data_IF_364575316295
#
_entry.id   IF_364575316295
#
_cell.length_a   1.000
_cell.length_b   1.000
_cell.length_c   1.000
_cell.angle_alpha   90.00
_cell.angle_beta   90.00
_cell.angle_gamma   90.00
#
_symmetry.space_group_name_H-M   'P 1'
#
loop_
_entity.id
_entity.type
_entity.pdbx_description
1 polymer ?
#
# COMPACT_ATOMS: atom_id res chain seq x y z
N UNK A 1 -17.38 -74.69 -25.95
CA UNK A 1 -18.60 -73.98 -25.21
C UNK A 1 -18.17 -72.28 -25.25
N UNK A 2 -18.53 -71.19 -26.76
CA UNK A 2 -19.47 -71.32 -27.39
C UNK A 2 -20.33 -70.83 -26.30
N UNK A 3 -21.31 -69.88 -26.56
CA UNK A 3 -21.24 -68.65 -27.34
C UNK A 3 -22.07 -67.78 -27.11
N UNK A 4 -22.10 -66.32 -27.63
CA UNK A 4 -23.50 -64.86 -27.48
C UNK A 4 -23.22 -63.75 -26.66
N UNK A 5 -23.17 -62.89 -27.53
CA UNK A 5 -23.51 -61.82 -28.10
C UNK A 5 -24.41 -60.61 -27.32
N UNK A 6 -24.21 -59.25 -27.60
CA UNK A 6 -24.48 -58.82 -29.36
C UNK A 6 -23.22 -56.97 -28.91
N UNK A 7 -22.67 -57.34 -29.59
CA UNK A 7 -23.07 -56.15 -30.93
C UNK A 7 -22.76 -54.44 -30.32
N UNK A 8 -21.91 -53.59 -30.39
CA UNK A 8 -21.75 -53.35 -32.10
C UNK A 8 -20.22 -52.33 -32.29
N UNK A 9 -19.19 -52.37 -33.45
CA UNK A 9 -17.83 -51.63 -33.76
C UNK A 9 -18.19 -50.14 -34.61
N UNK A 10 -17.26 -49.96 -34.81
CA UNK A 10 -16.98 -48.70 -35.66
C UNK A 10 -17.05 -47.10 -35.38
N UNK A 11 -15.68 -46.23 -35.18
CA UNK A 11 -15.24 -45.24 -35.61
C UNK A 11 -15.93 -43.94 -35.82
N UNK A 12 -14.77 -43.15 -36.11
CA UNK A 12 -14.64 -41.82 -36.32
C UNK A 12 -15.19 -40.42 -35.56
N UNK A 13 -14.06 -39.38 -35.28
CA UNK A 13 -13.59 -38.43 -35.52
C UNK A 13 -14.84 -37.24 -35.26
N UNK A 14 -14.54 -35.94 -34.53
CA UNK A 14 -15.11 -35.14 -34.60
C UNK A 14 -16.06 -34.04 -34.36
N UNK A 15 -15.97 -32.94 -33.61
CA UNK A 15 -16.44 -31.64 -33.75
C UNK A 15 -18.03 -31.28 -32.67
N UNK A 16 -17.70 -30.27 -31.93
CA UNK A 16 -17.31 -28.67 -32.38
C UNK A 16 -18.06 -28.18 -31.44
N UNK A 17 -16.75 -27.03 -30.69
CA UNK A 17 -17.02 -25.43 -30.65
C UNK A 17 -18.37 -25.12 -31.26
N UNK A 18 -18.64 -23.83 -30.45
CA UNK A 18 -19.50 -22.88 -31.04
C UNK A 18 -19.27 -21.33 -30.11
N UNK A 19 -19.16 -20.18 -30.71
CA UNK A 19 -18.59 -19.78 -31.74
C UNK A 19 -17.53 -18.34 -32.13
N UNK A 20 -17.07 -18.06 -33.30
CA UNK A 20 -17.14 -16.85 -33.54
C UNK A 20 -17.43 -17.56 -35.18
N UNK A 21 -18.72 -16.61 -35.83
CA UNK A 21 -18.81 -16.86 -36.87
C UNK A 21 -18.14 -14.93 -37.56
N UNK A 22 -17.49 -15.26 -38.07
CA UNK A 22 -17.08 -14.12 -39.01
C UNK A 22 -15.36 -14.29 -39.30
N UNK A 23 -14.72 -14.84 -40.42
CA UNK A 23 -15.28 -15.01 -41.91
C UNK A 23 -14.29 -15.43 -42.67
N UNK A 24 -15.28 -16.34 -43.41
CA UNK A 24 -14.09 -17.13 -44.38
C UNK A 24 -14.63 -16.18 -45.77
N UNK A 25 -14.28 -15.44 -46.20
CA UNK A 25 -13.84 -14.82 -47.72
C UNK A 25 -12.42 -14.75 -47.78
N UNK A 26 -11.49 -14.86 -48.27
CA UNK A 26 -10.62 -15.16 -48.46
C UNK A 26 -9.42 -13.14 -48.71
N UNK A 27 -8.01 -13.95 -48.19
CA UNK A 27 -6.77 -12.20 -48.20
C UNK A 27 -7.52 -11.88 -47.10
N UNK A 28 -6.15 -12.34 -46.30
CA UNK A 28 -5.66 -11.57 -45.12
C UNK A 28 -4.76 -12.43 -44.70
N UNK A 29 -3.11 -11.75 -45.12
CA UNK A 29 -1.64 -12.42 -43.84
C UNK A 29 -1.97 -12.63 -42.89
N UNK A 30 -1.48 -13.74 -42.09
CA UNK A 30 -1.73 -13.49 -40.82
C UNK A 30 -0.40 -12.95 -40.09
N UNK A 31 -0.59 -10.97 -39.66
CA UNK A 31 0.41 -10.77 -39.58
C UNK A 31 0.54 -11.55 -37.92
N UNK A 32 1.66 -11.66 -37.30
CA UNK A 32 2.24 -11.93 -36.11
C UNK A 32 2.05 -10.60 -35.38
N UNK A 33 1.51 -10.83 -34.11
CA UNK A 33 1.35 -9.92 -33.13
C UNK A 33 2.56 -8.86 -32.94
N UNK A 34 2.02 -8.04 -33.49
CA UNK A 34 2.90 -6.84 -33.41
C UNK A 34 2.49 -6.06 -32.32
N UNK A 35 3.27 -6.48 -31.02
CA UNK A 35 3.97 -5.91 -29.56
C UNK A 35 4.68 -4.97 -30.03
N UNK A 36 4.32 -3.78 -30.89
CA UNK A 36 5.11 -2.42 -30.90
C UNK A 36 4.91 -1.65 -29.69
N UNK A 37 5.26 -2.02 -28.53
CA UNK A 37 6.00 -1.03 -27.28
C UNK A 37 7.42 -0.17 -28.15
N UNK A 38 6.98 0.74 -28.73
CA UNK A 38 7.86 2.37 -29.15
C UNK A 38 6.46 3.35 -29.33
N UNK A 39 5.96 3.48 -28.20
CA UNK A 39 6.10 4.81 -27.55
C UNK A 39 7.15 5.10 -26.80
N UNK A 40 7.64 5.98 -27.40
CA UNK A 40 8.33 6.88 -26.37
C UNK A 40 8.01 7.45 -25.14
N UNK A 41 8.43 6.61 -24.22
CA UNK A 41 7.72 6.99 -22.96
C UNK A 41 8.61 8.18 -22.71
N UNK A 42 8.19 9.59 -22.82
CA UNK A 42 8.77 10.80 -23.12
C UNK A 42 8.68 11.52 -21.77
N UNK A 43 7.49 11.19 -21.15
CA UNK A 43 7.01 12.02 -20.37
C UNK A 43 6.45 10.70 -18.74
N UNK A 44 7.79 10.52 -18.30
CA UNK A 44 8.03 10.07 -17.11
C UNK A 44 7.60 10.89 -15.51
N UNK A 45 7.35 10.75 -15.23
CA UNK A 45 6.72 11.55 -13.44
C UNK A 45 8.32 12.33 -13.38
N UNK A 46 8.20 13.34 -13.23
CA UNK A 46 9.14 14.19 -12.77
C UNK A 46 9.75 13.80 -11.53
N UNK A 47 9.51 12.66 -10.02
CA UNK A 47 9.89 11.94 -9.25
C UNK A 47 10.86 11.80 -9.29
N UNK A 48 11.57 12.08 -10.16
CA UNK A 48 13.08 11.71 -9.92
C UNK A 48 13.41 10.13 -9.69
N UNK A 49 14.48 9.86 -9.86
CA UNK A 49 15.45 9.07 -8.97
C UNK A 49 15.09 8.91 -7.67
N UNK A 50 15.19 7.89 -6.63
CA UNK A 50 15.55 8.07 -5.07
C UNK A 50 16.77 9.01 -5.07
N UNK A 51 17.13 9.48 -4.16
CA UNK A 51 18.59 9.65 -3.54
C UNK A 51 18.31 9.05 -2.19
N UNK A 52 19.64 9.13 -1.81
CA UNK A 52 19.69 8.90 -0.34
C UNK A 52 19.64 9.87 0.68
N UNK A 53 18.83 9.68 1.56
CA UNK A 53 18.73 11.00 2.45
C UNK A 53 18.50 10.37 4.30
N UNK A 54 19.10 10.85 5.11
CA UNK A 54 18.41 10.69 6.85
C UNK A 54 17.45 11.22 6.81
N UNK A 55 16.78 10.88 8.39
CA UNK A 55 15.26 11.98 8.51
C UNK A 55 15.36 12.91 8.31
N UNK A 56 16.20 13.94 8.94
CA UNK A 56 16.43 14.94 8.81
C UNK A 56 16.42 15.45 7.64
N UNK A 57 17.17 15.11 6.99
CA UNK A 57 17.49 15.52 5.04
C UNK A 57 15.88 15.36 4.80
N UNK A 58 14.62 14.77 4.89
CA UNK A 58 14.26 14.23 4.10
C UNK A 58 12.94 14.93 4.97
N UNK A 59 12.90 15.13 6.27
CA UNK A 59 11.74 16.01 6.85
C UNK A 59 12.36 17.76 6.75
N UNK A 60 13.58 17.93 6.45
CA UNK A 60 14.01 19.42 6.20
C UNK A 60 14.01 19.82 4.96
N UNK A 61 13.44 18.89 3.93
CA UNK A 61 12.88 19.40 2.48
C UNK A 61 11.94 20.48 2.46
N UNK A 62 11.93 21.34 1.75
CA UNK A 62 10.61 21.88 0.97
C UNK A 62 10.74 21.98 0.00
N UNK A 63 10.04 21.25 -0.36
CA UNK A 63 9.66 20.49 -1.76
C UNK A 63 8.53 20.96 -3.06
N UNK A 64 9.31 21.92 -4.19
CA UNK A 64 7.87 22.56 -4.94
C UNK A 64 7.28 21.29 -5.83
N UNK A 65 7.81 19.83 -5.52
CA UNK A 65 6.57 18.99 -6.19
C UNK A 65 7.17 17.95 -5.47
N UNK A 66 6.83 16.87 -5.63
CA UNK A 66 7.00 15.09 -5.36
C UNK A 66 8.15 14.56 -5.36
N UNK A 67 9.37 13.99 -4.40
CA UNK A 67 10.40 13.90 -4.57
C UNK A 67 10.36 12.22 -3.93
N UNK A 68 11.50 11.71 -4.27
CA UNK A 68 11.73 10.27 -3.59
C UNK A 68 13.13 9.88 -3.04
N UNK A 69 12.90 9.75 -2.08
CA UNK A 69 14.42 9.08 -1.35
C UNK A 69 14.19 7.49 -1.15
N UNK A 70 16.06 7.08 -1.07
CA UNK A 70 15.93 6.40 -0.02
C UNK A 70 16.72 6.31 1.17
N UNK A 71 15.77 5.64 2.48
CA UNK A 71 16.29 6.32 3.21
C UNK A 71 17.55 5.60 3.66
N UNK A 72 18.37 6.55 4.75
CA UNK A 72 19.81 6.36 4.45
C UNK A 72 20.00 5.05 5.97
N UNK A 73 19.46 5.10 7.31
CA UNK A 73 19.34 3.79 7.78
C UNK A 73 19.11 2.62 7.68
N UNK A 74 17.92 2.28 6.44
CA UNK A 74 17.75 1.01 6.03
C UNK A 74 17.75 1.36 4.60
N UNK A 75 18.12 1.03 3.62
CA UNK A 75 18.05 1.10 2.15
C UNK A 75 16.79 -0.20 1.68
N UNK A 76 16.36 -0.34 2.01
CA UNK A 76 15.06 -0.83 1.93
C UNK A 76 13.63 -0.21 2.31
N UNK A 77 13.82 0.54 2.53
CA UNK A 77 12.74 1.93 3.05
C UNK A 77 13.06 2.52 1.82
N UNK A 78 11.84 3.02 1.02
CA UNK A 78 11.86 4.25 0.38
C UNK A 78 10.76 5.29 0.93
N UNK A 79 10.95 6.48 0.34
CA UNK A 79 10.05 7.33 0.72
C UNK A 79 9.77 8.44 0.06
N UNK A 80 8.31 8.15 -0.13
CA UNK A 80 7.66 9.43 -1.77
C UNK A 80 7.05 10.55 -0.62
N UNK A 81 7.90 11.85 -0.74
CA UNK A 81 7.42 13.17 -0.29
C UNK A 81 6.39 13.82 -1.53
N UNK A 82 5.14 14.29 -1.19
CA UNK A 82 4.53 14.49 -1.81
C UNK A 82 4.31 15.96 -1.55
N UNK A 83 5.14 16.54 -2.13
CA UNK A 83 5.35 18.17 -2.36
C UNK A 83 4.45 18.93 -3.09
N UNK A 84 5.30 20.31 -3.04
CA UNK A 84 3.88 21.64 -3.52
C UNK A 84 2.44 21.49 -3.28
N UNK A 85 1.65 22.82 -3.74
CA UNK A 85 0.49 23.29 -3.05
C UNK A 85 -0.62 22.10 -3.14
N UNK A 86 -0.38 21.06 -3.63
CA UNK A 86 -1.67 20.08 -3.72
C UNK A 86 -1.05 19.04 -3.05
N UNK A 87 0.28 18.85 -2.14
CA UNK A 87 0.55 17.30 -2.13
C UNK A 87 -0.22 16.71 -1.22
N UNK A 88 -1.32 16.62 -0.35
CA UNK A 88 -2.13 15.83 0.03
C UNK A 88 -3.57 15.29 -0.93
N UNK A 89 -3.77 16.25 -2.25
CA UNK A 89 -4.46 15.95 -3.20
C UNK A 89 -4.10 14.58 -3.82
N UNK A 90 -2.56 14.87 -4.11
CA UNK A 90 -1.83 13.95 -5.60
C UNK A 90 -1.63 12.87 -4.16
N UNK A 91 -1.07 12.70 -3.22
CA UNK A 91 -1.30 11.71 -2.40
C UNK A 91 -2.74 10.56 -2.52
N UNK A 92 -3.48 11.27 -1.84
CA UNK A 92 -4.39 10.47 -1.73
C UNK A 92 -5.32 10.21 -3.51
N UNK A 93 -4.98 10.83 -4.28
CA UNK A 93 -5.14 10.16 -5.69
C UNK A 93 -4.19 9.18 -5.59
N UNK A 94 -2.87 9.19 -5.49
CA UNK A 94 -1.94 7.54 -5.60
C UNK A 94 -2.27 6.68 -4.67
N UNK A 95 -3.07 6.68 -3.04
CA UNK A 95 -2.59 5.48 -2.38
C UNK A 95 -4.13 5.40 -2.22
N UNK A 96 -5.19 6.15 -2.19
CA UNK A 96 -6.28 5.79 -1.37
C UNK A 96 -7.04 4.49 -1.37
N UNK A 97 -7.07 4.13 -2.91
CA UNK A 97 -7.42 3.22 -3.57
C UNK A 97 -6.74 1.80 -3.04
N UNK A 98 -5.62 1.66 -2.77
CA UNK A 98 -4.48 1.23 -2.10
C UNK A 98 -5.03 0.65 -0.83
N UNK A 99 -4.64 1.71 -0.01
CA UNK A 99 -4.67 1.77 0.95
C UNK A 99 -6.68 1.16 1.50
N UNK A 100 -7.61 1.40 0.75
CA UNK A 100 -9.01 0.56 0.91
C UNK A 100 -8.68 -0.71 0.29
N UNK A 101 -7.94 -1.11 -0.62
CA UNK A 101 -7.94 -2.50 -0.72
C UNK A 101 -7.13 -3.43 0.03
N UNK A 102 -6.01 -3.19 0.64
CA UNK A 102 -5.23 -3.58 1.74
C UNK A 102 -5.76 -3.44 3.03
N UNK A 103 -5.67 -1.92 3.33
CA UNK A 103 -6.05 -1.87 4.99
C UNK A 103 -7.20 -1.84 5.82
N UNK A 104 -8.30 -1.17 4.64
CA UNK A 104 -9.69 -0.73 5.38
C UNK A 104 -10.15 -2.03 5.71
N UNK A 105 -11.45 -2.21 6.89
CA UNK A 105 -12.44 -2.71 6.40
C UNK A 105 -13.86 -2.11 6.42
N UNK A 106 -14.48 -3.25 5.40
CA UNK A 106 -15.45 -3.57 4.76
C UNK A 106 -15.33 -3.05 3.52
N UNK A 107 -13.94 -2.76 2.98
CA UNK A 107 -13.23 -2.84 1.43
C UNK A 107 -13.84 -3.99 1.10
N UNK A 108 -13.50 -4.59 -0.25
CA UNK A 108 -13.99 -5.68 -0.66
C UNK A 108 -12.31 -6.15 -0.86
N UNK A 109 -11.53 -7.26 -0.75
CA UNK A 109 -10.43 -8.10 -1.19
C UNK A 109 -9.85 -8.21 -1.99
N UNK A 110 -10.82 -8.83 -2.69
CA UNK A 110 -10.59 -9.73 -4.10
C UNK A 110 -10.74 -8.78 -5.35
N UNK A 111 -11.02 -7.43 -5.18
CA UNK A 111 -11.32 -6.73 -6.45
C UNK A 111 -10.93 -4.65 -5.39
N UNK A 112 -10.54 -4.54 -6.85
CA UNK A 112 -10.53 -2.84 -7.09
C UNK A 112 -11.74 -2.27 -7.14
N UNK A 113 -11.81 -1.05 -6.29
CA UNK A 113 -13.02 -0.27 -6.27
C UNK A 113 -12.31 0.99 -7.20
N UNK A 114 -13.78 1.40 -8.34
CA UNK A 114 -13.57 2.39 -9.24
C UNK A 114 -14.07 3.60 -8.57
N UNK A 115 -13.46 4.57 -9.20
CA UNK A 115 -13.63 5.87 -8.56
C UNK A 115 -14.55 6.38 -7.75
N UNK A 116 -15.80 6.05 -8.20
CA UNK A 116 -17.06 6.95 -7.90
C UNK A 116 -17.90 5.02 -6.50
N UNK A 117 -17.07 4.01 -6.43
CA UNK A 117 -17.13 3.51 -5.42
C UNK A 117 -16.29 4.04 -4.41
N UNK A 118 -15.16 4.31 -4.65
CA UNK A 118 -14.00 4.90 -3.44
C UNK A 118 -14.36 5.66 -3.28
N UNK A 119 -14.97 7.29 -3.71
CA UNK A 119 -15.67 7.90 -3.65
C UNK A 119 -16.75 7.90 -2.28
N UNK A 120 -17.58 7.07 -2.79
CA UNK A 120 -18.99 6.30 -1.82
C UNK A 120 -18.15 5.69 -0.85
N UNK A 121 -17.20 4.71 -0.82
CA UNK A 121 -16.50 4.18 0.45
C UNK A 121 -16.27 5.34 1.30
N UNK A 122 -15.52 6.37 0.68
CA UNK A 122 -14.86 7.05 2.01
C UNK A 122 -15.91 7.89 2.72
N UNK A 123 -17.04 8.50 1.66
CA UNK A 123 -17.93 9.42 2.48
C UNK A 123 -18.79 8.21 3.66
N UNK A 124 -18.67 7.17 3.16
CA UNK A 124 -19.85 6.31 4.48
C UNK A 124 -18.63 6.47 5.61
N UNK A 125 -17.27 6.54 5.60
CA UNK A 125 -16.81 6.57 6.53
C UNK A 125 -16.55 7.89 7.22
N UNK A 126 -17.52 8.72 6.65
CA UNK A 126 -17.38 10.34 7.32
C UNK A 126 -15.72 10.64 7.14
N UNK A 127 -15.46 10.21 6.37
CA UNK A 127 -13.69 11.18 6.05
C UNK A 127 -13.45 12.06 5.26
N UNK A 128 -12.39 12.89 5.48
CA UNK A 128 -12.47 13.82 4.30
C UNK A 128 -10.68 12.56 3.22
N UNK A 129 -11.28 13.31 2.20
CA UNK A 129 -10.91 12.29 0.84
C UNK A 129 -9.32 12.38 0.55
N UNK A 130 -8.95 13.85 0.87
CA UNK A 130 -7.53 13.85 0.91
C UNK A 130 -6.70 13.81 1.86
N UNK A 131 -7.18 13.16 3.53
CA UNK A 131 -6.38 13.12 4.69
C UNK A 131 -6.43 11.47 4.83
N UNK A 132 -7.63 10.69 3.71
CA UNK A 132 -7.76 9.52 4.46
C UNK A 132 -7.07 8.48 4.28
N UNK A 133 -6.16 8.55 3.51
CA UNK A 133 -4.18 7.73 3.71
C UNK A 133 -3.51 8.39 4.07
N UNK A 134 -3.59 9.71 4.51
CA UNK A 134 -2.15 10.46 5.46
C UNK A 134 -1.40 9.98 5.94
N UNK A 135 -0.10 9.83 5.55
CA UNK A 135 0.73 8.96 5.89
C UNK A 135 0.16 7.26 5.26
N UNK A 136 1.36 6.65 4.95
CA UNK A 136 1.08 4.98 4.01
C UNK A 136 2.27 4.41 3.90
N UNK A 137 2.36 3.18 4.91
CA UNK A 137 3.07 2.45 4.34
C UNK A 137 2.84 1.15 3.65
N UNK A 138 3.36 0.76 2.93
CA UNK A 138 3.13 -0.41 1.30
C UNK A 138 4.42 -1.10 0.89
N UNK A 139 3.76 -2.26 0.83
CA UNK A 139 5.01 -3.25 0.08
C UNK A 139 4.65 -3.70 -1.15
N UNK A 140 5.85 -3.97 -2.14
CA UNK A 140 5.58 -4.34 -2.77
C UNK A 140 4.26 -5.22 -3.63
N UNK A 141 4.19 -6.47 -2.71
CA UNK A 141 2.83 -7.16 -2.83
C UNK A 141 1.67 -6.48 -2.75
N UNK A 142 1.37 -5.12 -2.22
CA UNK A 142 -0.01 -4.47 -2.03
C UNK A 142 0.00 -3.75 -3.22
N UNK A 143 0.81 -3.43 -4.08
CA UNK A 143 1.04 -2.79 -5.60
C UNK A 143 0.82 -3.73 -6.34
N UNK A 144 1.19 -4.73 -6.60
CA UNK A 144 1.09 -6.21 -7.25
C UNK A 144 -0.21 -6.07 -7.38
N UNK A 145 -0.87 -6.48 -6.44
CA UNK A 145 -2.38 -6.81 -6.17
C UNK A 145 -3.09 -5.95 -6.63
N UNK A 146 -2.82 -4.27 -6.16
CA UNK A 146 -3.63 -3.53 -7.21
C UNK A 146 -3.80 -3.47 -8.46
N UNK A 147 -2.36 -3.29 -8.94
CA UNK A 147 -2.24 -3.75 -10.46
C UNK A 147 -2.76 -4.94 -11.40
N UNK A 148 -2.60 -6.06 -10.52
CA UNK A 148 -3.03 -7.43 -11.48
C UNK A 148 -4.79 -7.20 -11.12
N UNK A 149 -5.31 -6.93 -9.60
CA UNK A 149 -6.84 -7.03 -9.92
C UNK A 149 -7.26 -5.64 -11.26
N UNK A 150 -6.91 -4.76 -10.90
CA UNK A 150 -6.99 -3.95 -12.03
C UNK A 150 -7.14 -4.03 -13.56
N UNK A 151 -6.37 -4.71 -13.59
CA UNK A 151 -5.75 -5.54 -14.89
C UNK A 151 -7.09 -6.73 -15.01
N UNK A 152 -6.84 -7.43 -14.36
CA UNK A 152 -8.10 -9.04 -14.73
C UNK A 152 -9.70 -7.72 -14.43
N UNK A 153 -9.64 -7.07 -14.23
CA UNK A 153 -10.75 -6.16 -13.82
C UNK A 153 -11.32 -5.51 -15.52
N UNK A 154 -10.35 -4.97 -15.96
CA UNK A 154 -10.24 -4.06 -17.08
C UNK A 154 -10.39 -2.79 -16.71
N UNK A 155 -10.17 -2.29 -15.16
CA UNK A 155 -10.42 -1.30 -15.04
C UNK A 155 -8.94 -0.03 -14.65
N UNK A 156 -9.22 1.23 -15.76
CA UNK A 156 -8.74 2.01 -15.51
C UNK A 156 -8.24 2.76 -14.45
N UNK A 157 -6.61 2.26 -14.36
CA UNK A 157 -6.32 3.30 -13.43
C UNK A 157 -5.92 4.93 -13.57
N UNK A 158 -5.95 6.05 -12.71
CA UNK A 158 -5.96 6.82 -12.45
C UNK A 158 -4.66 7.22 -13.12
N UNK A 159 -4.31 8.68 -13.43
CA UNK A 159 -2.87 9.31 -13.68
C UNK A 159 -1.90 9.14 -12.44
N UNK A 160 -2.08 9.59 -11.51
CA UNK A 160 -1.46 9.32 -10.46
C UNK A 160 -1.00 8.09 -9.84
N UNK A 161 -1.97 7.04 -9.89
CA UNK A 161 -1.68 5.32 -9.85
C UNK A 161 -0.96 5.39 -11.22
N UNK A 162 -0.74 5.48 -12.69
CA UNK A 162 0.05 5.19 -13.71
C UNK A 162 1.33 5.49 -13.48
N UNK A 163 1.36 6.83 -13.30
CA UNK A 163 2.79 7.63 -12.83
C UNK A 163 3.39 6.66 -11.61
N UNK A 164 2.85 6.70 -10.51
CA UNK A 164 3.57 5.57 -9.41
C UNK A 164 3.91 4.02 -10.02
N UNK A 165 2.97 3.78 -11.07
CA UNK A 165 3.55 2.63 -11.47
C UNK A 165 5.04 2.18 -12.32
N UNK A 166 4.69 3.39 -13.12
CA UNK A 166 5.62 3.87 -13.49
C UNK A 166 7.18 4.01 -13.06
N UNK A 167 6.88 4.61 -11.70
CA UNK A 167 8.13 4.83 -11.09
C UNK A 167 8.08 3.33 -10.46
N UNK A 168 7.48 2.75 -10.00
CA UNK A 168 7.72 1.60 -9.25
C UNK A 168 8.49 0.58 -9.45
N UNK A 169 8.48 0.51 -11.19
CA UNK A 169 9.20 -0.40 -11.84
C UNK A 169 10.78 0.35 -12.47
N UNK A 170 10.52 1.29 -12.87
CA UNK A 170 11.92 2.11 -13.03
C UNK A 170 13.18 2.13 -11.65
N UNK A 171 12.36 1.69 -10.34
CA UNK A 171 13.39 2.09 -9.36
C UNK A 171 13.51 0.30 -9.14
N UNK A 172 12.66 -0.86 -9.85
CA UNK A 172 12.92 -1.56 -9.11
C UNK A 172 12.33 -2.38 -8.23
N UNK A 173 11.27 -1.83 -7.63
CA UNK A 173 10.22 -1.99 -6.71
C UNK A 173 9.37 -3.02 -6.82
N UNK A 174 9.06 -2.99 -7.83
CA UNK A 174 8.12 -4.67 -8.71
C UNK A 174 9.03 -4.46 -9.82
N UNK A 175 8.64 -5.72 -10.18
CA UNK A 175 9.16 -6.36 -11.79
C UNK A 175 8.14 -6.49 -12.43
N UNK A 176 8.33 -7.27 -13.82
CA UNK A 176 7.19 -7.68 -14.63
C UNK A 176 8.34 -9.20 -14.90
N UNK A 177 7.14 -10.29 -14.42
CA UNK A 177 8.13 -11.45 -15.08
C UNK A 177 8.24 -11.59 -16.80
N UNK A 178 9.49 -11.94 -16.94
CA UNK A 178 9.98 -12.13 -18.25
C UNK A 178 9.09 -13.55 -18.57
N UNK A 179 9.06 -15.13 -17.68
CA UNK A 179 7.88 -15.94 -18.17
C UNK A 179 7.18 -15.42 -18.44
N UNK A 180 5.64 -15.06 -17.29
CA UNK A 180 4.44 -14.80 -16.99
C UNK A 180 3.88 -13.83 -17.87
N UNK A 181 4.69 -12.73 -17.74
CA UNK A 181 3.89 -11.22 -18.37
C UNK A 181 3.54 -10.42 -16.78
N UNK A 182 3.33 -10.84 -16.18
CA UNK A 182 2.47 -10.44 -14.92
C UNK A 182 3.94 -9.73 -13.54
N UNK A 183 3.13 -8.79 -13.52
CA UNK A 183 4.16 -8.45 -12.13
C UNK A 183 4.54 -9.18 -10.65
N UNK A 184 5.75 -9.44 -10.30
CA UNK A 184 6.50 -10.43 -9.49
C UNK A 184 6.69 -9.43 -8.40
N UNK A 185 6.56 -9.49 -7.06
CA UNK A 185 7.59 -8.72 -5.96
C UNK A 185 9.27 -9.20 -6.30
N UNK A 186 9.65 -7.91 -5.66
CA UNK A 186 11.43 -7.89 -5.89
C UNK A 186 11.58 -8.39 -4.30
N UNK A 187 12.94 -9.38 -4.38
CA UNK A 187 13.50 -9.65 -3.16
C UNK A 187 14.89 -9.09 -3.20
N UNK A 188 15.57 -8.26 -1.80
CA UNK A 188 14.61 -8.42 -0.61
C UNK A 188 13.97 -7.84 -0.47
N UNK A 189 12.50 -7.91 0.63
CA UNK A 189 11.54 -7.62 0.87
C UNK A 189 11.74 -5.63 1.11
N UNK A 190 11.11 -5.15 0.12
CA UNK A 190 10.84 -3.42 0.14
C UNK A 190 10.25 -2.77 1.18
N UNK A 191 9.91 -1.99 1.52
CA UNK A 191 8.86 -0.71 1.93
C UNK A 191 9.01 0.64 1.29
N UNK A 192 7.80 0.98 0.41
CA UNK A 192 7.42 2.47 0.30
C UNK A 192 6.87 3.29 1.31
N UNK A 193 6.94 4.39 2.04
CA UNK A 193 6.51 4.77 2.70
C UNK A 193 5.81 6.25 1.90
N UNK A 194 4.72 7.26 2.49
CA UNK A 194 4.33 8.14 2.06
C UNK A 194 3.77 9.17 2.84
N UNK A 195 4.07 10.04 2.53
CA UNK A 195 3.62 11.32 3.51
C UNK A 195 3.72 12.61 2.49
N UNK A 196 3.18 13.98 2.94
CA UNK A 196 3.29 15.15 2.54
C UNK A 196 3.64 15.78 3.28
N UNK A 197 4.25 17.21 1.92
CA UNK A 197 4.85 18.48 2.71
C UNK A 197 3.80 19.10 3.62
N UNK A 198 3.91 20.18 4.43
CA UNK A 198 3.47 21.17 5.19
C UNK A 198 2.72 21.70 4.48
N UNK A 199 0.96 22.06 4.78
CA UNK A 199 0.19 22.82 3.97
C UNK A 199 -0.82 23.45 5.53
N UNK A 200 -1.71 24.24 4.88
CA UNK A 200 -2.52 25.13 5.80
C UNK A 200 -3.81 24.18 5.74
N UNK A 201 -4.50 24.69 6.73
CA UNK A 201 -6.33 23.65 6.66
C UNK A 201 -7.10 24.41 5.44
N UNK A 202 -7.48 23.17 4.84
CA UNK A 202 -8.80 23.53 4.00
C UNK A 202 -9.93 23.93 5.03
N UNK A 203 -10.72 25.28 4.91
CA UNK A 203 -12.02 25.49 6.22
C UNK A 203 -12.80 25.18 5.26
N UNK A 204 -13.19 24.78 3.91
CA UNK A 204 -13.84 24.22 3.47
C UNK A 204 -14.03 22.67 3.59
N UNK A 205 -12.99 22.11 3.91
CA UNK A 205 -13.31 20.62 4.62
C UNK A 205 -13.60 20.62 5.74
N UNK A 206 -14.54 19.15 6.55
CA UNK A 206 -14.80 19.15 7.99
C UNK A 206 -13.69 19.06 8.72
N UNK A 207 -12.70 17.90 8.36
CA UNK A 207 -11.78 17.52 9.26
C UNK A 207 -9.91 18.85 8.81
N UNK A 208 -9.74 18.92 10.51
CA UNK A 208 -8.51 20.32 10.03
C UNK A 208 -7.70 18.82 9.02
N UNK A 209 -7.00 19.93 8.27
CA UNK A 209 -6.06 18.81 7.26
C UNK A 209 -4.89 19.65 7.35
N UNK A 210 -4.02 20.46 8.11
CA UNK A 210 -2.91 21.40 8.15
C UNK A 210 -1.97 20.25 8.73
N UNK A 211 -1.10 20.19 8.10
CA UNK A 211 0.54 19.76 8.00
C UNK A 211 1.17 20.49 9.12
N UNK A 212 1.86 20.85 9.60
CA UNK A 212 2.79 21.52 10.39
C UNK A 212 4.35 21.02 10.53
N UNK A 213 5.21 21.78 10.38
CA UNK A 213 6.59 20.92 10.63
C UNK A 213 6.75 20.05 11.53
N UNK A 214 5.77 19.76 12.65
CA UNK A 214 5.84 19.00 13.60
C UNK A 214 5.40 17.83 13.15
N UNK A 215 3.69 17.50 12.57
CA UNK A 215 3.02 17.05 12.37
C UNK A 215 3.88 16.28 11.30
N UNK A 216 4.46 16.64 10.42
CA UNK A 216 5.30 15.87 9.24
C UNK A 216 6.35 15.27 9.61
N UNK A 217 6.93 15.38 10.86
CA UNK A 217 8.10 14.32 11.41
C UNK A 217 7.43 13.41 12.13
N UNK A 218 6.06 13.56 13.08
CA UNK A 218 5.57 12.86 13.62
C UNK A 218 5.20 11.71 12.53
N UNK A 219 4.17 12.08 11.29
CA UNK A 219 4.04 11.30 10.71
C UNK A 219 5.10 10.42 9.61
N UNK A 220 6.60 11.06 9.50
CA UNK A 220 7.73 10.25 8.70
C UNK A 220 7.89 9.40 10.15
N UNK A 221 8.26 10.14 11.15
CA UNK A 221 8.73 8.94 11.98
C UNK A 221 7.53 7.46 12.02
N UNK A 222 6.30 7.47 12.27
CA UNK A 222 5.28 6.89 12.18
C UNK A 222 5.43 5.94 11.06
N UNK A 223 5.67 6.76 9.80
CA UNK A 223 5.83 5.57 8.78
C UNK A 223 6.80 4.57 8.46
N UNK A 224 8.22 5.42 9.09
CA UNK A 224 9.45 4.68 8.92
C UNK A 224 9.50 3.67 10.16
N UNK A 225 8.19 3.81 10.89
CA UNK A 225 8.41 2.73 11.56
C UNK A 225 7.68 1.58 11.24
N UNK A 226 6.65 1.47 10.45
CA UNK A 226 6.22 0.33 9.32
C UNK A 226 6.99 -0.39 8.71
N UNK A 227 8.04 0.73 7.75
CA UNK A 227 9.05 0.62 7.03
C UNK A 227 10.00 -0.45 7.82
N UNK A 228 10.54 -0.43 9.36
CA UNK A 228 11.49 -0.88 9.78
C UNK A 228 10.26 -2.36 9.88
N UNK A 229 9.44 -2.24 10.44
CA UNK A 229 8.69 -3.43 11.29
C UNK A 229 8.20 -4.51 9.23
N UNK A 230 8.38 -4.30 8.66
CA UNK A 230 8.42 -4.61 7.60
C UNK A 230 9.32 -5.23 6.73
N UNK A 231 10.65 -4.97 7.10
CA UNK A 231 11.78 -5.16 6.07
C UNK A 231 12.65 -5.51 7.07
N UNK A 232 12.80 -5.09 8.85
CA UNK A 232 13.67 -5.35 9.74
C UNK A 232 13.19 -6.63 10.63
N UNK A 233 13.96 -7.74 10.32
CA UNK A 233 13.40 -8.80 10.84
C UNK A 233 13.60 -8.97 12.72
N UNK A 234 14.74 -8.22 12.77
CA UNK A 234 14.79 -8.13 14.17
C UNK A 234 13.59 -7.12 14.85
N UNK A 235 13.37 -6.07 14.13
CA UNK A 235 12.40 -5.33 14.58
C UNK A 235 11.34 -6.18 14.47
N UNK A 236 11.05 -6.32 13.26
CA UNK A 236 9.51 -7.21 13.30
C UNK A 236 9.35 -8.35 14.49
N UNK A 237 10.46 -9.31 15.40
CA UNK A 237 10.48 -10.26 16.12
C UNK A 237 10.06 -9.72 17.36
N UNK A 238 11.08 -7.93 17.67
CA UNK A 238 10.93 -7.33 18.63
C UNK A 238 9.24 -7.36 18.95
N UNK A 239 9.18 -6.50 17.87
CA UNK A 239 7.45 -5.85 18.21
C UNK A 239 6.28 -7.30 18.51
N UNK A 240 6.74 -8.14 17.40
CA UNK A 240 5.75 -9.41 18.07
C UNK A 240 5.92 -9.94 19.26
N UNK A 241 7.23 -10.27 20.07
CA UNK A 241 7.31 -10.39 21.40
C UNK A 241 7.00 -9.29 22.01
N UNK A 242 6.81 -8.10 22.38
CA UNK A 242 6.39 -7.12 22.94
C UNK A 242 4.55 -7.45 23.20
N UNK A 243 4.27 -7.18 22.00
CA UNK A 243 2.77 -7.93 21.67
C UNK A 243 2.29 -9.12 22.65
N UNK A 244 3.23 -10.24 22.81
CA UNK A 244 2.87 -11.28 23.28
C UNK A 244 3.08 -11.28 24.40
N UNK A 245 4.23 -11.26 24.91
CA UNK A 245 4.89 -11.28 26.23
C UNK A 245 4.57 -10.33 27.26
N UNK A 246 4.92 -9.01 26.51
CA UNK A 246 4.61 -7.93 27.30
C UNK A 246 3.32 -7.30 27.63
N UNK A 247 2.66 -7.22 27.09
CA UNK A 247 0.90 -6.92 26.91
C UNK A 247 0.26 -7.81 27.42
N UNK A 248 -0.61 -7.68 28.47
CA UNK A 248 -1.57 -8.20 29.02
C UNK A 248 -2.75 -8.60 28.11
N UNK A 249 -3.85 -9.62 28.28
CA UNK A 249 -4.82 -9.81 27.32
C UNK A 249 -5.67 -8.55 26.88
N UNK A 250 -6.15 -7.84 28.22
CA UNK A 250 -6.90 -6.77 28.10
C UNK A 250 -6.31 -5.49 27.64
N UNK A 251 -4.88 -5.38 27.46
CA UNK A 251 -4.39 -4.35 26.98
C UNK A 251 -4.40 -5.01 25.41
N UNK A 252 -3.98 -6.19 24.95
CA UNK A 252 -3.93 -6.43 23.32
C UNK A 252 -5.42 -6.22 22.76
N UNK A 253 -6.64 -6.45 23.71
CA UNK A 253 -7.88 -6.42 23.40
C UNK A 253 -8.53 -5.08 23.11
N UNK A 254 -7.97 -3.48 24.08
CA UNK A 254 -7.82 -2.68 24.22
C UNK A 254 -7.45 -2.01 22.31
N UNK A 255 -6.20 -2.54 22.37
CA UNK A 255 -5.58 -2.12 20.63
C UNK A 255 -6.03 -2.78 19.33
N UNK A 256 -6.53 -4.13 19.55
CA UNK A 256 -7.82 -4.73 18.33
C UNK A 256 -8.88 -4.02 18.56
N UNK A 257 -9.78 -3.37 19.55
CA UNK A 257 -10.68 -2.79 19.53
C UNK A 257 -10.51 -1.16 19.11
N UNK A 258 -9.84 -0.69 19.04
CA UNK A 258 -9.61 0.86 18.69
C UNK A 258 -8.88 0.73 17.40
N UNK A 259 -8.47 0.34 16.96
CA UNK A 259 -7.98 -0.29 15.75
C UNK A 259 -9.10 -0.16 14.55
N UNK A 260 -9.89 -1.34 14.99
CA UNK A 260 -11.48 -1.91 14.75
C UNK A 260 -12.13 -0.56 14.48
N UNK A 261 -12.32 0.36 15.72
CA UNK A 261 -13.02 0.99 15.48
C UNK A 261 -12.77 2.32 14.41
N UNK A 262 -11.31 2.21 14.57
CA UNK A 262 -10.32 3.28 13.48
C UNK A 262 -10.57 2.66 12.02
N UNK A 263 -11.60 1.68 11.72
CA UNK A 263 -11.75 1.10 10.11
C UNK A 263 -10.54 -0.18 9.67
N UNK A 264 -9.71 0.22 10.74
CA UNK A 264 -8.83 -0.90 10.40
C UNK A 264 -8.81 -2.51 10.39
N UNK A 265 -8.32 -3.61 9.19
CA UNK A 265 -8.58 -4.65 8.95
C UNK A 265 -8.03 -5.66 10.12
N UNK A 266 -9.10 -6.45 10.80
CA UNK A 266 -8.37 -7.44 12.19
C UNK A 266 -7.72 -8.35 11.43
N UNK A 267 -6.22 -8.11 11.39
CA UNK A 267 -5.36 -9.44 11.68
C UNK A 267 -3.97 -8.95 12.41
N UNK A 268 -3.89 -10.18 12.71
CA UNK A 268 -2.91 -9.85 13.92
C UNK A 268 -1.61 -9.28 13.87
N UNK A 269 -1.06 -9.12 12.76
CA UNK A 269 -0.09 -8.91 11.99
C UNK A 269 -0.01 -7.36 11.97
N UNK A 270 -1.02 -7.01 11.09
CA UNK A 270 -1.99 -5.62 11.28
C UNK A 270 -2.09 -4.62 12.39
N UNK A 271 -2.66 -5.39 12.98
CA UNK A 271 -2.77 -4.82 14.80
C UNK A 271 -1.38 -4.76 15.46
N UNK A 272 -0.10 -4.99 15.16
CA UNK A 272 1.13 -5.65 16.03
C UNK A 272 1.97 -4.02 15.18
N UNK A 273 1.87 -4.45 13.89
CA UNK A 273 2.28 -2.95 12.99
C UNK A 273 1.64 -1.82 13.24
N UNK A 274 0.43 -1.47 13.39
CA UNK A 274 -0.12 -0.16 13.66
C UNK A 274 -0.17 0.08 15.12
N UNK A 275 0.14 -1.17 16.27
CA UNK A 275 0.41 -0.80 17.67
C UNK A 275 1.61 -0.33 17.66
N UNK A 276 2.74 -0.35 17.81
CA UNK A 276 4.19 0.09 17.52
C UNK A 276 4.54 1.24 16.74
N UNK A 277 4.19 1.76 15.80
CA UNK A 277 3.75 3.19 15.59
C UNK A 277 2.92 3.91 16.20
N UNK A 278 2.17 3.73 16.49
CA UNK A 278 0.98 4.84 17.44
C UNK A 278 1.76 4.66 18.85
N UNK A 279 2.07 3.71 19.27
CA UNK A 279 2.58 3.46 20.94
C UNK A 279 3.60 4.36 20.83
N UNK A 280 4.38 4.71 19.84
CA UNK A 280 5.88 4.56 20.13
C UNK A 280 5.90 6.02 19.36
N UNK A 281 5.61 6.14 18.10
CA UNK A 281 6.12 7.09 16.85
C UNK A 281 4.79 8.20 17.01
N UNK A 282 4.00 8.46 17.57
CA UNK A 282 2.66 9.07 17.72
C UNK A 282 2.42 9.02 18.99
N UNK A 283 2.74 10.99 19.24
CA UNK A 283 2.26 11.74 20.38
C UNK A 283 0.88 11.50 20.86
N UNK A 284 0.42 11.33 22.04
CA UNK A 284 -0.81 10.88 22.24
C UNK A 284 -1.60 12.29 21.80
N UNK A 285 -2.92 11.74 21.32
CA UNK A 285 -3.89 12.79 21.33
C UNK A 285 -3.65 13.59 19.36
N UNK A 286 -2.92 13.00 19.15
CA UNK A 286 -2.46 13.24 16.82
C UNK A 286 -3.31 11.72 16.19
N UNK A 287 -2.36 11.11 16.68
CA UNK A 287 -3.29 9.95 16.01
C UNK A 287 -3.84 8.59 16.56
N UNK A 288 -3.26 8.62 18.30
CA UNK A 288 -3.92 7.80 19.67
C UNK A 288 -4.79 8.72 19.90
N UNK A 289 -6.29 8.35 19.65
CA UNK A 289 -7.66 9.45 19.92
C UNK A 289 -7.27 9.02 21.39
N UNK A 290 -8.06 9.64 22.66
CA UNK A 290 -8.70 9.34 23.60
C UNK A 290 -9.33 7.96 23.81
N UNK A 291 -9.65 7.77 22.94
CA UNK A 291 -10.68 6.51 22.77
C UNK A 291 -10.09 4.80 22.87
N UNK A 292 -8.76 4.51 23.05
CA UNK A 292 -7.96 3.35 23.30
C UNK A 292 -8.33 3.13 25.29
N UNK A 293 -9.36 1.77 25.42
CA UNK A 293 -9.31 1.82 27.02
C UNK A 293 -7.87 1.49 27.34
N UNK A 294 -7.22 2.50 27.45
CA UNK A 294 -5.59 2.44 27.87
C UNK A 294 -5.31 3.45 28.84
N UNK A 295 -5.39 3.74 30.02
CA UNK A 295 -5.34 5.12 30.94
C UNK A 295 -3.96 5.50 30.24
N UNK A 296 -3.53 6.65 30.26
CA UNK A 296 -2.15 6.99 29.38
C UNK A 296 -1.27 6.76 30.16
N UNK A 297 -1.38 7.08 31.00
CA UNK A 297 0.04 6.72 32.47
C UNK A 297 0.64 5.29 32.16
N UNK A 298 -0.11 4.74 31.76
CA UNK A 298 -0.31 3.33 31.57
C UNK A 298 0.87 3.32 29.95
N UNK A 299 -0.19 3.46 28.67
CA UNK A 299 0.18 3.87 27.96
C UNK A 299 1.93 4.38 28.06
N UNK A 300 2.46 5.73 28.32
CA UNK A 300 3.44 6.25 29.00
C UNK A 300 4.26 4.79 29.43
N UNK A 301 4.13 4.28 30.28
CA UNK A 301 4.74 3.46 30.51
C UNK A 301 5.19 1.93 29.79
N UNK A 302 4.18 1.78 28.77
CA UNK A 302 4.24 0.85 27.72
C UNK A 302 5.54 1.43 26.66
N UNK A 303 5.32 2.81 26.94
CA UNK A 303 6.18 3.00 25.77
C UNK A 303 7.86 3.29 26.26
N UNK A 304 7.82 3.69 27.49
CA UNK A 304 9.12 3.24 27.93
C UNK A 304 9.50 2.16 28.40
N UNK A 305 8.98 0.77 28.50
CA UNK A 305 9.05 -0.30 28.63
C UNK A 305 10.19 -0.74 26.92
N UNK A 306 9.02 -0.18 25.91
CA UNK A 306 9.11 -0.53 24.09
C UNK A 306 10.22 -0.26 23.84
N UNK A 307 10.76 1.12 24.68
CA UNK A 307 12.21 2.09 24.15
C UNK A 307 13.35 1.58 25.07
N UNK A 308 12.89 0.95 26.31
CA UNK A 308 14.10 0.27 26.96
C UNK A 308 14.86 -0.88 26.10
N UNK A 309 14.12 -1.77 26.07
CA UNK A 309 14.60 -2.88 24.90
C UNK A 309 14.81 -2.85 23.91
N UNK A 310 14.55 -1.97 23.23
CA UNK A 310 14.11 -1.77 21.66
C UNK A 310 15.36 -1.53 21.04
N UNK A 311 16.05 -2.63 20.05
CA UNK A 311 17.12 -2.78 19.11
C UNK A 311 17.76 -1.43 18.55
N UNK A 312 18.88 -0.91 18.28
CA UNK A 312 19.06 0.73 18.34
C UNK A 312 18.61 0.91 16.77
N UNK A 313 17.77 0.06 15.98
CA UNK A 313 17.24 0.38 14.70
C UNK A 313 16.06 1.13 15.31
N UNK A 314 15.43 0.88 16.20
CA UNK A 314 13.88 1.77 16.92
C UNK A 314 14.44 3.31 16.73
N UNK A 315 15.81 3.84 17.11
CA UNK A 315 16.21 5.26 17.15
C UNK A 315 16.49 6.14 15.62
N UNK A 316 15.15 6.64 15.17
CA UNK A 316 14.59 7.29 14.36
C UNK A 316 15.80 8.72 14.47
#
# INVERSE_FOLDING_TARGET
>A
MDYNKKDSYISRRKFLKCSAVAAAYGLMKITEPVFSVTEEISDYPSWGFPRIATFEEITGVNNPGTEMFQYFNNPMIYVLDFGGVNGLRQQAMTINRLDVLTSRKGAPKYRVLNDDELIDFIKRQNANRDIFALGFCSSPDDWLKLYNLAEAQGMHLNRDETDMKAVLLKIGFIEISNETGLYKPVEPKKALITFTEEQKDNPETPQNEEITPYNRKVVLSHEISHGEYSTNQMYHEYCRNFWFRVLNRNERTAFRDFFKNNGIYDTESLIIDEMQANLVHTPFGIMLNQDIEIPKAKLEKLKEIFLEKCPISCYL
#
